data_IF_218795666797
#
_entry.id   IF_218795666797
#
_cell.length_a   1.000
_cell.length_b   1.000
_cell.length_c   1.000
_cell.angle_alpha   90.00
_cell.angle_beta   90.00
_cell.angle_gamma   90.00
#
_symmetry.space_group_name_H-M   'P 1'
#
loop_
_entity.id
_entity.type
_entity.pdbx_description
1 polymer ?
#
# COMPACT_ATOMS: atom_id res chain seq x y z
N UNK A 1 -64.31 9.14 10.28
CA UNK A 1 -64.01 8.23 8.86
C UNK A 1 -63.30 6.81 9.86
N UNK A 2 -63.42 6.10 9.19
CA UNK A 2 -62.38 4.57 10.19
C UNK A 2 -61.26 3.75 9.36
N UNK A 3 -60.43 3.67 10.30
CA UNK A 3 -58.46 3.22 9.01
C UNK A 3 -59.19 1.56 8.47
N UNK A 4 -58.85 1.78 6.84
CA UNK A 4 -59.28 0.63 6.80
C UNK A 4 -57.92 -0.62 7.16
N UNK A 5 -57.89 -2.12 7.86
CA UNK A 5 -57.14 -2.78 8.29
C UNK A 5 -56.83 -4.08 6.75
N UNK A 6 -55.77 -4.55 6.16
CA UNK A 6 -55.65 -4.98 5.51
C UNK A 6 -55.57 -6.83 5.74
N UNK A 7 -56.40 -7.18 4.88
CA UNK A 7 -56.80 -8.45 5.01
C UNK A 7 -55.80 -9.57 5.01
N UNK A 8 -54.85 -10.77 5.39
CA UNK A 8 -54.12 -11.58 5.32
C UNK A 8 -53.99 -12.31 3.61
N UNK A 9 -53.37 -13.20 2.92
CA UNK A 9 -53.35 -14.13 1.77
C UNK A 9 -53.82 -15.40 2.19
N UNK A 10 -54.59 -16.00 1.51
CA UNK A 10 -55.13 -16.94 1.35
C UNK A 10 -54.04 -18.39 1.13
N UNK A 11 -54.38 -19.73 2.19
CA UNK A 11 -53.29 -20.65 2.44
C UNK A 11 -54.02 -21.18 1.13
N UNK A 12 -52.47 -22.40 0.62
CA UNK A 12 -52.70 -23.07 -0.63
C UNK A 12 -52.37 -24.46 0.00
N UNK A 13 -53.59 -25.74 -0.19
CA UNK A 13 -53.49 -26.74 0.18
C UNK A 13 -52.14 -27.99 -0.30
N UNK A 14 -51.81 -28.41 0.63
CA UNK A 14 -50.82 -29.53 0.53
C UNK A 14 -51.73 -30.65 -0.26
N UNK A 15 -51.31 -31.53 -1.05
CA UNK A 15 -51.92 -32.47 -1.83
C UNK A 15 -50.84 -33.61 -1.38
N UNK A 16 -51.09 -34.50 -0.21
CA UNK A 16 -50.22 -36.01 0.06
C UNK A 16 -51.08 -36.73 -0.96
N UNK A 17 -49.92 -37.48 -1.59
CA UNK A 17 -50.41 -38.67 -2.33
C UNK A 17 -49.43 -39.73 -2.59
N UNK A 18 -49.87 -40.52 -1.76
CA UNK A 18 -48.87 -41.61 -1.89
C UNK A 18 -48.74 -42.89 -3.33
N UNK A 19 -47.49 -43.48 -3.34
CA UNK A 19 -46.92 -44.11 -4.41
C UNK A 19 -46.15 -45.25 -3.19
N UNK A 20 -46.72 -46.13 -2.80
CA UNK A 20 -45.68 -47.59 -2.65
C UNK A 20 -45.85 -48.38 -3.43
N UNK A 21 -44.81 -49.17 -3.98
CA UNK A 21 -44.66 -50.13 -4.00
C UNK A 21 -43.40 -50.58 -4.93
N UNK A 22 -42.54 -51.37 -4.47
CA UNK A 22 -42.21 -52.52 -4.53
C UNK A 22 -40.60 -52.29 -6.29
N UNK A 23 -39.89 -52.06 -4.76
CA UNK A 23 -38.57 -53.43 -6.10
C UNK A 23 -37.78 -53.68 -5.37
N UNK A 24 -38.25 -54.91 -4.75
CA UNK A 24 -37.27 -55.88 -3.49
C UNK A 24 -36.18 -56.87 -4.80
N UNK A 25 -35.08 -56.57 -4.77
CA UNK A 25 -33.86 -58.20 -5.67
C UNK A 25 -32.81 -57.42 -5.79
N UNK A 26 -32.09 -58.29 -4.89
CA UNK A 26 -30.55 -58.52 -5.00
C UNK A 26 -29.83 -57.46 -4.33
N UNK A 27 -29.91 -57.39 -3.06
CA UNK A 27 -28.28 -56.95 -2.45
C UNK A 27 -27.48 -58.28 -1.37
N UNK A 28 -26.86 -58.43 -2.91
CA UNK A 28 -25.56 -59.69 -2.29
C UNK A 28 -24.50 -58.60 -1.73
N UNK A 29 -23.92 -59.50 -0.63
CA UNK A 29 -22.88 -58.34 0.05
C UNK A 29 -21.56 -58.55 -0.93
N UNK A 30 -21.03 -57.34 -0.96
CA UNK A 30 -20.21 -57.34 -1.66
C UNK A 30 -19.38 -56.93 -0.26
N UNK A 31 -18.65 -58.07 -0.26
CA UNK A 31 -17.04 -58.34 0.83
C UNK A 31 -16.45 -56.41 0.84
N UNK A 32 -16.92 -56.04 1.36
CA UNK A 32 -15.74 -54.93 1.69
C UNK A 32 -14.54 -54.99 1.98
N UNK A 33 -13.88 -54.87 0.57
CA UNK A 33 -12.04 -55.33 0.78
C UNK A 33 -11.87 -54.19 1.76
N UNK A 34 -11.03 -53.89 3.52
CA UNK A 34 -10.16 -52.66 3.74
C UNK A 34 -9.53 -52.23 3.05
N UNK A 35 -10.14 -50.69 2.84
CA UNK A 35 -8.93 -49.58 1.91
C UNK A 35 -7.63 -50.19 2.71
N UNK A 36 -6.73 -49.86 1.96
CA UNK A 36 -4.94 -49.95 2.44
C UNK A 36 -5.47 -48.61 3.54
N UNK A 37 -4.21 -48.85 4.91
CA UNK A 37 -4.10 -47.49 5.56
C UNK A 37 -3.83 -46.19 4.96
N UNK A 38 -4.98 -45.29 4.70
CA UNK A 38 -4.69 -44.01 3.78
C UNK A 38 -3.23 -43.66 4.40
N UNK A 39 -2.34 -43.59 3.32
CA UNK A 39 -1.07 -42.54 4.23
C UNK A 39 -1.51 -41.76 4.40
N UNK A 40 -1.15 -41.25 5.79
CA UNK A 40 -1.72 -39.76 6.26
C UNK A 40 -0.82 -38.68 5.35
N UNK A 41 -1.55 -37.62 5.04
CA UNK A 41 -0.96 -36.91 3.42
C UNK A 41 0.10 -36.43 4.67
N UNK A 42 1.63 -37.00 3.55
CA UNK A 42 2.80 -36.40 5.00
C UNK A 42 2.92 -35.14 4.21
N UNK A 43 2.78 -34.60 5.71
CA UNK A 43 2.49 -32.66 6.29
C UNK A 43 3.91 -32.47 5.07
N UNK A 44 2.77 -31.54 4.44
CA UNK A 44 3.93 -30.98 3.04
C UNK A 44 5.12 -30.41 3.67
N UNK A 45 6.07 -30.50 3.46
CA UNK A 45 7.35 -30.50 4.36
C UNK A 45 7.34 -28.78 3.49
N UNK A 46 7.81 -27.81 3.64
CA UNK A 46 7.43 -26.35 3.25
C UNK A 46 8.76 -26.59 2.33
N UNK A 47 8.57 -26.18 0.86
CA UNK A 47 9.76 -26.10 0.37
C UNK A 47 10.73 -25.24 1.18
N UNK A 48 12.07 -25.92 1.01
CA UNK A 48 13.12 -25.51 1.57
C UNK A 48 13.57 -23.89 1.26
N UNK A 49 13.54 -23.02 2.49
CA UNK A 49 13.71 -21.76 2.29
C UNK A 49 14.95 -21.86 1.72
N UNK A 50 14.79 -20.82 0.83
CA UNK A 50 16.36 -20.59 -0.21
C UNK A 50 17.33 -20.11 0.69
N UNK A 51 18.33 -20.95 0.53
CA UNK A 51 19.87 -20.97 1.27
C UNK A 51 20.21 -19.34 1.42
N UNK A 52 19.69 -18.63 0.42
CA UNK A 52 20.30 -17.29 -0.03
C UNK A 52 19.73 -16.11 0.80
N UNK A 53 20.10 -15.74 1.75
CA UNK A 53 19.66 -14.50 2.58
C UNK A 53 19.56 -13.48 2.35
N UNK A 54 18.12 -12.74 2.48
CA UNK A 54 17.76 -11.48 2.16
C UNK A 54 18.03 -10.55 3.13
N UNK A 55 18.98 -10.01 2.63
CA UNK A 55 20.41 -9.18 3.67
C UNK A 55 19.30 -7.93 3.78
N UNK A 56 18.91 -7.09 4.87
CA UNK A 56 17.80 -5.87 5.07
C UNK A 56 18.72 -4.82 5.88
N UNK A 57 17.83 -3.80 5.48
CA UNK A 57 17.59 -3.06 6.67
C UNK A 57 16.49 -1.99 7.30
N UNK A 58 15.77 -2.44 7.92
CA UNK A 58 14.13 -2.29 7.76
C UNK A 58 13.72 -1.73 9.39
N UNK A 59 11.97 -0.75 9.17
CA UNK A 59 11.68 -0.28 10.44
C UNK A 59 10.10 -1.05 10.20
N UNK A 60 9.75 -1.00 11.61
CA UNK A 60 8.58 -1.24 11.62
C UNK A 60 8.06 -0.07 12.69
N UNK A 61 6.89 0.44 12.47
CA UNK A 61 6.62 1.65 13.40
C UNK A 61 5.07 2.46 13.20
N UNK A 62 4.62 2.51 14.24
CA UNK A 62 3.41 3.16 14.52
C UNK A 62 3.10 4.83 15.16
N UNK A 63 2.91 5.53 14.12
CA UNK A 63 2.43 6.68 14.86
C UNK A 63 1.57 7.08 16.10
N UNK A 64 1.77 7.43 17.38
CA UNK A 64 0.60 7.44 17.98
C UNK A 64 -0.41 8.73 17.98
N UNK A 65 -0.24 9.73 17.17
CA UNK A 65 -1.11 10.69 17.02
C UNK A 65 -2.28 10.41 16.14
N UNK A 66 -1.82 9.21 14.96
CA UNK A 66 -2.56 8.90 13.67
C UNK A 66 -3.34 7.72 14.06
N UNK A 67 -2.38 6.70 14.79
CA UNK A 67 -2.18 5.17 14.77
C UNK A 67 -2.12 4.66 13.25
N UNK A 68 -1.91 5.40 12.61
CA UNK A 68 -0.94 4.80 11.29
C UNK A 68 0.26 3.82 11.70
N UNK A 69 0.42 2.70 10.86
CA UNK A 69 0.90 1.52 11.22
C UNK A 69 1.82 1.57 9.53
N UNK A 70 3.29 1.63 9.85
CA UNK A 70 3.56 1.27 8.38
C UNK A 70 5.18 0.17 8.54
N UNK A 71 6.14 0.42 7.64
CA UNK A 71 7.17 -0.33 7.31
C UNK A 71 8.17 -0.05 6.29
N UNK A 72 9.20 0.42 6.44
CA UNK A 72 10.16 0.67 5.36
C UNK A 72 11.21 0.04 5.83
N UNK A 73 12.11 -0.67 4.11
CA UNK A 73 13.23 -1.36 4.31
C UNK A 73 13.80 -0.74 3.17
N UNK A 74 14.63 -1.43 3.30
CA UNK A 74 15.81 -1.34 1.93
C UNK A 74 16.72 -2.50 1.75
N UNK A 75 17.61 -3.27 1.03
CA UNK A 75 18.07 -4.29 0.56
C UNK A 75 18.66 -4.42 -0.55
N UNK A 76 20.19 -4.78 -0.48
CA UNK A 76 20.80 -5.51 -2.09
C UNK A 76 20.04 -6.76 -2.18
N UNK A 77 18.89 -6.91 -2.69
CA UNK A 77 17.83 -8.11 -3.20
C UNK A 77 16.78 -7.39 -4.29
N UNK A 78 17.00 -7.84 -5.20
CA UNK A 78 15.64 -7.80 -5.74
C UNK A 78 14.40 -7.60 -5.91
N UNK A 79 13.51 -7.15 -6.06
CA UNK A 79 12.03 -6.64 -5.52
C UNK A 79 11.64 -7.15 -3.75
N UNK A 80 12.63 -6.53 -3.14
CA UNK A 80 12.62 -6.49 -1.44
C UNK A 80 10.95 -6.28 -0.91
N UNK A 81 11.09 -5.51 -1.38
CA UNK A 81 9.21 -4.98 -1.29
C UNK A 81 7.69 -6.11 -1.23
N UNK A 82 8.17 -7.36 -2.30
CA UNK A 82 7.49 -8.31 -2.17
C UNK A 82 7.19 -9.36 -1.25
N UNK A 83 8.41 -9.29 -0.46
CA UNK A 83 8.48 -10.26 0.58
C UNK A 83 9.20 -9.59 1.87
N UNK A 84 9.22 -8.82 2.41
CA UNK A 84 9.81 -8.31 3.60
C UNK A 84 8.71 -7.35 4.73
N UNK A 85 8.20 -6.33 3.89
CA UNK A 85 7.05 -5.43 4.55
C UNK A 85 5.86 -5.78 4.41
N UNK A 86 4.92 -5.88 5.63
CA UNK A 86 3.38 -6.21 5.61
C UNK A 86 2.76 -5.79 6.83
N UNK A 87 1.50 -5.26 5.89
CA UNK A 87 0.81 -4.09 7.20
C UNK A 87 -0.39 -4.23 7.37
N UNK A 88 -1.21 -4.23 8.10
CA UNK A 88 -2.54 -4.07 7.95
C UNK A 88 -3.29 -3.02 8.97
N UNK A 89 -4.57 -1.84 8.43
CA UNK A 89 -5.23 -1.12 8.98
C UNK A 89 -5.49 -1.75 10.37
N UNK A 90 -5.19 -1.11 11.56
CA UNK A 90 -6.10 -1.03 12.76
C UNK A 90 -5.24 -2.49 13.80
N UNK A 91 -4.18 -3.42 13.17
CA UNK A 91 -3.76 -4.18 13.35
C UNK A 91 -2.67 -4.51 13.57
N UNK A 92 -1.37 -3.95 12.88
CA UNK A 92 -0.18 -4.38 12.73
C UNK A 92 0.61 -3.79 11.64
N UNK A 93 1.94 -3.91 11.81
CA UNK A 93 3.02 -4.19 11.03
C UNK A 93 4.02 -4.69 11.02
N UNK A 94 4.63 -6.05 10.07
CA UNK A 94 5.63 -6.90 10.13
C UNK A 94 6.57 -6.54 9.41
N UNK A 95 8.00 -6.86 9.61
CA UNK A 95 9.19 -6.81 8.59
C UNK A 95 9.92 -8.20 8.73
N UNK A 96 9.63 -9.47 7.66
CA UNK A 96 10.42 -10.53 7.84
C UNK A 96 11.90 -10.62 6.95
N UNK A 97 12.92 -10.65 7.23
CA UNK A 97 13.84 -10.36 6.82
C UNK A 97 15.34 -11.43 7.06
N UNK A 98 16.55 -11.47 7.04
CA UNK A 98 17.87 -12.32 6.60
C UNK A 98 17.28 -13.67 5.86
N UNK A 99 17.57 -14.96 6.30
CA UNK A 99 16.98 -16.09 5.79
C UNK A 99 15.58 -16.03 5.41
N UNK A 100 14.73 -15.17 4.92
CA UNK A 100 13.72 -14.79 5.21
C UNK A 100 13.03 -15.97 5.37
N UNK A 101 11.54 -16.06 5.77
CA UNK A 101 10.31 -16.92 5.44
C UNK A 101 9.41 -15.73 5.54
N UNK A 102 8.61 -15.68 4.08
CA UNK A 102 7.58 -14.77 3.84
C UNK A 102 6.17 -15.15 4.73
N UNK A 103 6.12 -16.52 5.25
CA UNK A 103 4.52 -16.58 5.98
C UNK A 103 4.97 -15.99 7.24
N UNK A 104 6.20 -15.08 7.61
CA UNK A 104 6.12 -14.57 8.78
C UNK A 104 5.44 -13.53 9.22
N UNK A 105 5.40 -12.81 7.95
CA UNK A 105 4.28 -11.39 7.63
C UNK A 105 2.97 -11.73 7.95
N UNK A 106 2.44 -12.47 6.90
CA UNK A 106 0.93 -12.93 6.87
C UNK A 106 0.56 -13.87 8.23
N UNK A 107 1.15 -14.68 8.65
CA UNK A 107 0.81 -14.95 9.65
C UNK A 107 1.15 -14.24 10.87
N UNK A 108 1.99 -13.25 10.96
CA UNK A 108 2.05 -12.06 12.20
C UNK A 108 0.68 -11.51 12.24
N UNK A 109 0.41 -11.04 11.10
CA UNK A 109 -1.07 -10.28 10.99
C UNK A 109 -2.39 -10.64 11.42
N UNK A 110 -2.21 -12.29 10.99
CA UNK A 110 -3.47 -13.27 11.52
C UNK A 110 -3.01 -13.18 12.95
N UNK A 111 -2.14 -13.79 13.93
CA UNK A 111 -2.43 -13.44 15.14
C UNK A 111 -2.61 -12.26 15.90
N UNK A 112 -2.02 -11.38 15.45
CA UNK A 112 -2.17 -9.81 16.02
C UNK A 112 -3.94 -9.33 15.31
N UNK A 113 -4.39 -9.69 14.18
CA UNK A 113 -6.05 -9.53 14.08
C UNK A 113 -7.16 -10.77 15.11
N UNK A 114 -6.00 -12.04 15.25
CA UNK A 114 -7.06 -12.48 15.87
C UNK A 114 -6.79 -12.04 17.96
N UNK A 115 -6.25 -10.93 17.94
CA UNK A 115 -6.27 -10.54 19.38
C UNK A 115 -5.22 -10.41 20.01
N UNK A 116 -4.08 -10.82 19.80
CA UNK A 116 -2.83 -11.06 20.20
C UNK A 116 -1.92 -9.59 19.99
N UNK A 117 -0.81 -10.01 20.76
CA UNK A 117 0.10 -8.38 21.23
C UNK A 117 0.89 -8.90 20.31
N UNK A 118 1.87 -8.00 19.55
CA UNK A 118 2.91 -8.10 18.66
C UNK A 118 3.75 -9.27 19.36
N UNK A 119 4.66 -8.87 20.99
CA UNK A 119 5.52 -9.69 21.32
C UNK A 119 4.98 -11.27 21.32
N UNK A 120 3.20 -11.39 21.53
CA UNK A 120 2.55 -12.55 21.42
C UNK A 120 2.87 -13.50 20.34
N UNK A 121 2.56 -12.67 19.15
CA UNK A 121 2.34 -12.99 17.72
C UNK A 121 3.98 -13.74 17.30
N UNK A 122 5.00 -12.72 17.81
CA UNK A 122 6.44 -13.15 17.44
C UNK A 122 6.75 -14.55 18.24
N UNK A 123 6.40 -14.27 19.86
CA UNK A 123 6.86 -16.06 20.54
C UNK A 123 6.47 -17.07 19.37
N UNK A 124 4.71 -17.01 19.17
CA UNK A 124 4.37 -17.95 18.87
C UNK A 124 5.04 -18.62 17.48
N UNK A 125 5.44 -17.41 16.37
CA UNK A 125 5.87 -17.69 15.09
C UNK A 125 7.32 -18.57 15.63
N UNK A 126 8.56 -17.56 16.56
CA UNK A 126 9.60 -18.31 16.77
C UNK A 126 9.59 -19.71 17.23
N UNK A 127 8.64 -19.77 18.27
CA UNK A 127 8.97 -21.46 18.66
C UNK A 127 7.77 -22.37 17.49
N UNK A 128 7.42 -22.32 17.12
CA UNK A 128 7.29 -23.29 15.40
C UNK A 128 7.99 -23.20 14.63
N UNK A 129 9.40 -22.16 14.36
CA UNK A 129 9.82 -21.91 13.42
C UNK A 129 11.28 -22.68 13.45
N UNK A 130 11.94 -23.44 13.36
CA UNK A 130 13.16 -24.66 13.58
C UNK A 130 14.55 -24.09 12.67
N UNK A 131 14.14 -22.80 11.99
CA UNK A 131 14.92 -22.13 11.41
C UNK A 131 15.44 -20.67 12.19
N UNK A 132 14.89 -20.28 13.48
CA UNK A 132 14.19 -18.80 13.59
C UNK A 132 15.74 -18.43 14.15
N UNK A 133 17.06 -19.09 14.49
CA UNK A 133 18.39 -18.74 14.37
C UNK A 133 18.87 -17.96 13.99
N UNK A 134 18.20 -18.23 12.12
CA UNK A 134 18.91 -17.01 11.09
C UNK A 134 17.82 -16.01 10.86
N UNK A 135 16.53 -16.11 11.09
CA UNK A 135 15.76 -15.45 11.15
C UNK A 135 15.97 -14.12 11.91
N UNK A 136 15.20 -12.81 11.02
CA UNK A 136 15.24 -11.47 11.50
C UNK A 136 13.93 -10.82 11.36
N UNK A 137 12.67 -11.05 12.49
CA UNK A 137 11.60 -10.25 12.43
C UNK A 137 11.08 -9.39 13.48
N UNK A 138 10.97 -8.27 13.25
CA UNK A 138 9.74 -7.13 13.79
C UNK A 138 8.72 -7.06 13.85
N UNK A 139 7.68 -6.77 15.24
CA UNK A 139 6.27 -6.65 14.91
C UNK A 139 6.13 -5.64 15.76
N UNK A 140 5.10 -4.75 14.82
CA UNK A 140 4.10 -3.40 16.13
C UNK A 140 2.65 -3.59 16.05
N UNK A 141 1.86 -4.03 16.65
CA UNK A 141 0.47 -3.76 17.01
C UNK A 141 -0.15 -2.46 17.13
N UNK A 142 -1.38 -2.35 16.90
CA UNK A 142 -2.15 -1.02 16.95
C UNK A 142 -2.45 -0.66 17.96
N UNK A 143 -1.82 -1.03 18.75
CA UNK A 143 -1.34 -0.11 20.32
C UNK A 143 -0.18 -0.24 20.47
N UNK A 144 0.60 -0.38 19.68
CA UNK A 144 1.91 0.32 20.08
C UNK A 144 3.42 -0.92 20.62
N UNK A 145 2.51 -1.89 20.96
CA UNK A 145 3.21 -2.88 21.42
C UNK A 145 4.16 -3.76 20.54
N UNK A 146 5.34 -3.75 20.91
CA UNK A 146 6.62 -3.63 19.72
C UNK A 146 7.58 -5.27 20.11
N UNK A 147 8.03 -5.98 19.22
CA UNK A 147 8.74 -7.01 19.55
C UNK A 147 9.38 -7.84 18.67
N UNK A 148 10.90 -7.82 18.51
CA UNK A 148 11.73 -7.64 17.41
C UNK A 148 12.90 -8.70 17.92
N UNK A 149 13.48 -9.94 17.10
CA UNK A 149 13.92 -10.72 17.49
C UNK A 149 15.02 -10.74 15.97
N UNK A 150 16.36 -11.19 16.32
CA UNK A 150 18.11 -11.39 15.64
C UNK A 150 18.19 -12.26 16.25
N UNK A 151 17.92 -13.41 15.53
CA UNK A 151 18.89 -15.03 15.27
C UNK A 151 20.31 -14.84 15.86
N UNK A 152 20.42 -16.07 16.13
CA UNK A 152 21.65 -15.71 16.86
C UNK A 152 22.68 -16.15 15.65
N UNK A 153 22.43 -16.76 14.47
CA UNK A 153 23.09 -17.34 12.90
C UNK A 153 22.67 -16.25 12.51
N UNK A 154 22.37 -15.36 11.89
CA UNK A 154 22.06 -13.87 11.28
C UNK A 154 23.18 -13.73 11.17
N UNK A 155 23.73 -13.47 9.47
CA UNK A 155 24.79 -12.52 9.50
C UNK A 155 25.30 -11.21 9.76
N UNK A 156 26.38 -11.04 10.08
CA UNK A 156 27.18 -9.85 11.10
C UNK A 156 27.32 -8.70 9.73
N UNK A 157 27.22 -7.53 10.35
CA UNK A 157 26.92 -6.93 11.37
C UNK A 157 25.26 -7.23 11.14
N UNK A 158 24.13 -7.96 12.72
CA UNK A 158 23.38 -7.52 12.51
C UNK A 158 22.79 -7.50 13.85
N UNK A 159 21.64 -7.21 14.53
CA UNK A 159 21.19 -6.49 15.16
C UNK A 159 20.13 -5.45 15.67
N UNK A 160 18.83 -5.01 16.04
CA UNK A 160 17.95 -4.60 16.46
C UNK A 160 18.00 -3.64 17.41
N UNK A 161 16.92 -2.50 17.56
CA UNK A 161 17.05 -1.67 18.31
C UNK A 161 15.31 -1.16 18.77
N UNK A 162 14.64 -1.76 19.75
CA UNK A 162 13.15 -1.42 19.84
C UNK A 162 13.03 -0.04 20.82
N UNK A 163 12.11 0.82 20.32
CA UNK A 163 11.97 1.70 20.65
C UNK A 163 10.66 1.95 21.40
N UNK A 164 9.85 3.28 21.59
CA UNK A 164 8.59 3.60 21.98
C UNK A 164 7.70 3.30 20.06
N UNK A 165 7.09 2.44 20.03
CA UNK A 165 6.13 2.48 19.14
C UNK A 165 6.75 1.86 17.93
N UNK A 166 8.37 1.73 17.68
CA UNK A 166 8.62 1.44 16.94
C UNK A 166 9.45 0.33 17.13
N UNK A 167 10.19 -0.33 16.27
CA UNK A 167 11.48 -1.37 15.92
C UNK A 167 12.63 -1.22 14.96
N UNK A 168 13.94 -0.78 14.95
CA UNK A 168 14.95 -0.89 13.56
C UNK A 168 15.54 -2.00 13.81
N UNK A 169 16.11 -2.68 13.28
CA UNK A 169 16.48 -3.79 12.69
C UNK A 169 17.25 -4.08 11.42
N UNK A 170 18.29 -4.67 11.34
CA UNK A 170 19.83 -4.98 10.41
C UNK A 170 20.61 -6.52 10.33
N UNK A 171 20.63 -7.00 9.57
CA UNK A 171 21.38 -7.82 8.99
C UNK A 171 22.17 -7.32 7.99
N UNK A 172 23.68 -8.04 8.15
CA UNK A 172 24.95 -8.02 6.65
C UNK A 172 25.52 -6.68 6.86
N UNK A 173 25.17 -5.86 7.52
CA UNK A 173 25.69 -4.19 7.24
C UNK A 173 27.06 -4.36 7.42
N UNK A 174 27.52 -3.18 6.80
CA UNK A 174 28.92 -2.47 7.15
C UNK A 174 29.46 -2.66 8.33
N UNK A 175 28.62 -1.91 9.50
CA UNK A 175 29.69 -1.99 10.42
C UNK A 175 27.86 -2.15 11.54
N UNK A 176 28.15 -2.53 13.22
CA UNK A 176 26.98 -2.51 13.90
C UNK A 176 26.62 -1.11 14.35
N UNK A 177 26.50 0.21 13.61
CA UNK A 177 26.66 1.82 13.61
C UNK A 177 24.93 1.68 13.13
N UNK A 178 24.65 0.76 12.23
CA UNK A 178 23.28 1.51 11.04
C UNK A 178 22.45 1.39 11.96
N UNK A 179 21.81 0.42 13.05
CA UNK A 179 20.41 0.51 13.38
C UNK A 179 20.69 0.80 15.00
N UNK A 180 21.72 1.96 15.64
CA UNK A 180 21.23 2.56 16.48
C UNK A 180 20.77 4.20 15.72
N UNK A 181 22.22 4.04 14.19
CA UNK A 181 21.77 5.34 13.93
C UNK A 181 20.31 5.60 12.96
N UNK A 182 19.63 4.60 12.69
CA UNK A 182 18.26 4.35 12.26
C UNK A 182 17.12 5.04 13.35
N UNK A 183 17.36 4.64 14.75
CA UNK A 183 16.71 4.76 15.51
C UNK A 183 16.27 6.20 16.23
N UNK A 184 17.82 6.74 16.59
CA UNK A 184 18.11 8.30 16.42
C UNK A 184 17.46 8.80 15.22
N UNK A 185 17.94 8.64 14.43
CA UNK A 185 17.05 9.51 13.34
C UNK A 185 15.55 9.39 13.33
N UNK A 186 15.31 8.66 13.39
CA UNK A 186 13.33 8.16 13.61
C UNK A 186 12.75 8.63 14.95
N UNK A 187 13.43 8.89 15.81
CA UNK A 187 13.13 9.51 17.09
C UNK A 187 13.02 11.23 16.67
N UNK A 188 14.22 11.47 15.95
CA UNK A 188 14.25 12.95 16.05
C UNK A 188 13.65 13.33 14.86
N UNK A 189 13.19 12.59 13.80
CA UNK A 189 12.91 13.17 12.47
C UNK A 189 11.18 13.67 12.94
N UNK A 190 10.73 14.49 12.02
CA UNK A 190 9.51 15.40 12.14
C UNK A 190 8.66 15.25 11.00
N UNK A 191 7.68 15.38 10.56
CA UNK A 191 6.28 14.96 9.35
C UNK A 191 5.80 13.83 10.03
N UNK A 192 5.14 13.00 8.95
CA UNK A 192 4.28 11.93 9.10
C UNK A 192 5.00 10.73 9.24
N UNK A 193 4.52 9.66 9.03
CA UNK A 193 5.39 8.05 9.52
C UNK A 193 6.05 8.11 8.38
N UNK A 194 5.64 8.48 7.20
CA UNK A 194 6.65 8.05 5.98
C UNK A 194 8.28 8.29 6.05
N UNK A 195 7.93 10.21 6.46
CA UNK A 195 9.35 10.91 6.38
C UNK A 195 9.77 10.45 7.53
N UNK A 196 9.49 9.90 8.63
CA UNK A 196 10.10 9.45 9.86
C UNK A 196 10.84 8.32 9.35
N UNK A 197 9.84 7.27 8.53
CA UNK A 197 10.46 6.41 8.34
C UNK A 197 11.71 6.52 7.46
N UNK A 198 11.84 7.08 6.31
CA UNK A 198 12.53 7.31 5.24
C UNK A 198 13.87 8.28 6.05
N UNK A 199 13.99 8.95 6.78
CA UNK A 199 14.72 9.14 7.39
C UNK A 199 15.75 8.38 8.79
N UNK A 200 14.89 7.13 8.66
CA UNK A 200 15.60 6.11 9.47
C UNK A 200 16.25 5.14 8.73
N UNK A 201 15.78 5.18 7.15
CA UNK A 201 16.31 3.80 5.95
C UNK A 201 17.76 5.15 5.27
N UNK A 202 17.66 6.45 5.42
CA UNK A 202 18.49 7.10 5.19
C UNK A 202 19.90 7.23 6.13
N UNK A 203 19.69 7.68 7.23
CA UNK A 203 20.55 7.10 8.34
C UNK A 203 21.47 5.94 8.47
N UNK A 204 20.43 5.35 8.02
CA UNK A 204 20.99 3.36 7.63
C UNK A 204 22.00 3.21 6.40
N UNK A 205 21.62 4.03 6.17
CA UNK A 205 22.60 4.00 4.29
C UNK A 205 24.03 5.14 4.74
N UNK A 206 24.20 6.22 5.63
CA UNK A 206 24.79 7.31 5.65
C UNK A 206 26.06 6.17 6.81
N UNK A 207 25.20 5.72 7.79
CA UNK A 207 26.07 4.82 8.66
C UNK A 207 26.93 3.87 8.28
N UNK A 208 26.80 3.07 6.40
CA UNK A 208 27.65 2.47 6.27
C UNK A 208 26.21 1.57 5.19
N UNK A 209 24.93 1.25 5.71
CA UNK A 209 24.30 -0.01 5.02
C UNK A 209 24.54 -1.35 4.75
N UNK A 210 23.89 -1.70 3.66
CA UNK A 210 24.26 -2.87 3.06
C UNK A 210 25.72 -2.94 2.73
N UNK A 211 26.63 -4.14 3.31
CA UNK A 211 27.46 -4.19 3.02
C UNK A 211 28.04 -4.32 1.43
N UNK A 212 26.82 -4.86 0.74
CA UNK A 212 27.26 -5.44 -0.62
C UNK A 212 26.57 -4.05 -1.45
N UNK A 213 25.81 -3.44 -1.00
CA UNK A 213 25.31 -1.92 -1.44
C UNK A 213 23.71 -1.73 -1.51
N UNK A 214 23.43 -0.95 -2.46
CA UNK A 214 21.54 -1.03 -2.51
C UNK A 214 20.98 -1.77 -3.51
N UNK A 215 19.54 -1.69 -3.71
CA UNK A 215 19.21 -2.52 -4.99
C UNK A 215 17.70 -2.13 -4.89
N UNK A 216 17.45 -2.79 -4.02
CA UNK A 216 15.63 -2.42 -4.15
C UNK A 216 15.09 -1.59 -2.56
N UNK A 217 13.82 -0.60 -2.46
CA UNK A 217 13.38 -0.48 -1.25
C UNK A 217 11.83 0.22 -1.59
N UNK A 218 11.33 -0.51 -0.34
CA UNK A 218 9.88 0.00 -0.51
C UNK A 218 9.06 0.47 1.13
N UNK A 219 8.08 0.88 1.14
CA UNK A 219 7.39 1.65 2.24
C UNK A 219 5.85 1.40 2.31
N UNK A 220 5.52 0.54 3.14
CA UNK A 220 3.85 0.96 3.24
C UNK A 220 3.51 1.21 4.26
N UNK A 221 2.59 2.54 4.37
CA UNK A 221 1.65 2.93 4.86
C UNK A 221 0.68 2.72 5.38
N UNK A 222 -0.35 2.51 6.15
CA UNK A 222 -1.87 1.50 6.53
C UNK A 222 -2.51 2.83 7.41
N UNK A 223 -3.64 2.89 7.31
CA UNK A 223 -4.28 3.63 8.18
C UNK A 223 -4.66 3.13 9.69
N UNK A 224 -4.61 4.01 10.72
CA UNK A 224 -4.50 3.56 12.27
C UNK A 224 -6.25 3.28 12.30
N UNK A 225 -7.39 3.59 11.66
CA UNK A 225 -8.85 2.80 12.02
C UNK A 225 -8.87 2.25 10.57
N UNK A 226 -9.66 0.67 10.24
CA UNK A 226 -9.78 0.06 9.17
C UNK A 226 -11.18 0.85 8.69
N UNK A 227 -11.22 1.43 7.83
CA UNK A 227 -12.63 1.88 7.05
C UNK A 227 -13.62 0.73 6.18
N UNK A 228 -12.89 -0.91 6.64
CA UNK A 228 -13.94 -1.92 6.16
C UNK A 228 -13.66 -1.92 4.56
N UNK A 229 -12.80 -1.09 3.92
CA UNK A 229 -12.74 -1.17 2.15
C UNK A 229 -10.97 -1.27 2.89
N UNK A 230 -10.55 -2.67 2.69
CA UNK A 230 -9.18 -3.10 2.58
C UNK A 230 -7.76 -2.11 1.61
N UNK A 231 -8.35 -1.65 0.31
CA UNK A 231 -7.77 -1.25 -0.82
C UNK A 231 -8.27 0.11 -0.33
N UNK A 232 -8.70 1.16 0.12
CA UNK A 232 -8.28 2.04 0.56
C UNK A 232 -7.78 2.32 2.33
N UNK A 233 -7.43 1.64 3.10
CA UNK A 233 -6.60 1.65 3.94
C UNK A 233 -5.64 2.16 3.85
N UNK A 234 -5.06 1.35 2.44
CA UNK A 234 -3.28 1.52 2.26
C UNK A 234 -3.05 3.39 1.88
N UNK A 235 -2.59 4.09 2.66
CA UNK A 235 -2.07 5.48 2.16
C UNK A 235 -0.99 5.35 1.26
N UNK A 236 0.15 4.45 1.06
CA UNK A 236 1.28 4.33 0.82
C UNK A 236 1.45 3.01 0.38
N UNK A 237 1.93 2.42 -0.36
CA UNK A 237 2.27 0.57 -0.92
C UNK A 237 3.25 1.33 -2.39
N UNK A 238 4.38 1.94 -1.24
CA UNK A 238 5.40 1.67 -2.80
C UNK A 238 6.83 1.11 -2.86
N UNK A 239 6.88 0.58 -4.13
CA UNK A 239 8.33 -0.35 -3.89
C UNK A 239 8.99 0.36 -5.57
N UNK A 240 10.53 -0.21 -5.41
CA UNK A 240 11.49 0.33 -5.82
C UNK A 240 12.28 -1.17 -6.43
N UNK A 241 12.04 -1.66 -7.44
CA UNK A 241 12.00 -3.39 -7.56
C UNK A 241 13.35 -3.66 -7.40
N UNK A 242 14.42 -2.49 -8.10
CA UNK A 242 15.60 -2.56 -8.69
C UNK A 242 16.49 -1.05 -9.61
N UNK A 243 17.05 -0.40 -8.41
CA UNK A 243 17.31 0.54 -9.07
C UNK A 243 18.93 0.94 -8.32
N UNK A 244 20.00 1.79 -8.55
CA UNK A 244 21.09 1.91 -7.76
C UNK A 244 21.27 2.62 -6.78
N UNK A 245 20.57 3.59 -6.92
CA UNK A 245 19.94 4.73 -5.68
C UNK A 245 18.32 4.21 -5.08
N UNK A 246 17.82 3.25 -4.45
CA UNK A 246 16.41 2.97 -4.51
C UNK A 246 16.11 3.94 -3.09
N UNK A 247 16.60 4.44 -2.35
CA UNK A 247 15.72 5.74 -1.63
C UNK A 247 15.84 6.86 -2.14
N UNK A 248 16.56 7.40 -2.94
CA UNK A 248 16.29 8.59 -3.67
C UNK A 248 15.28 8.02 -4.06
N UNK A 249 15.07 7.06 -5.30
CA UNK A 249 13.38 6.79 -5.90
C UNK A 249 12.46 7.13 -4.71
N UNK A 250 12.05 6.11 -4.07
CA UNK A 250 11.51 5.68 -2.82
C UNK A 250 10.94 7.07 -2.61
N UNK A 251 12.13 8.32 -2.52
CA UNK A 251 11.59 9.41 -1.64
C UNK A 251 10.89 9.95 -2.67
N UNK A 252 11.43 10.41 -3.84
CA UNK A 252 10.35 10.62 -5.44
C UNK A 252 9.45 10.40 -5.21
N UNK A 253 8.84 8.67 -5.24
CA UNK A 253 7.43 8.20 -5.16
C UNK A 253 6.63 8.58 -4.12
N UNK A 254 7.12 8.58 -2.80
CA UNK A 254 6.29 9.51 -1.76
C UNK A 254 6.03 10.53 -1.96
N UNK A 255 6.87 11.47 -2.72
CA UNK A 255 6.40 12.83 -3.31
C UNK A 255 5.14 12.83 -4.34
N UNK A 256 5.70 12.24 -5.64
CA UNK A 256 4.60 11.50 -6.32
C UNK A 256 2.97 11.05 -5.72
N UNK A 257 3.09 10.13 -5.16
CA UNK A 257 2.34 9.24 -3.92
C UNK A 257 1.04 11.04 -3.61
N UNK A 258 1.98 11.70 -2.68
CA UNK A 258 1.47 12.37 -2.17
C UNK A 258 0.62 13.73 -2.96
N UNK A 259 1.39 13.87 -4.42
CA UNK A 259 0.56 14.63 -5.01
C UNK A 259 -0.79 14.18 -5.78
N UNK A 260 -0.74 13.06 -6.03
CA UNK A 260 -1.81 12.69 -6.80
C UNK A 260 -2.93 12.11 -5.71
N UNK A 261 -2.55 12.21 -4.21
CA UNK A 261 -3.67 12.30 -3.19
C UNK A 261 -4.16 13.80 -3.22
N UNK A 262 -3.40 14.82 -3.15
CA UNK A 262 -4.00 15.96 -3.52
C UNK A 262 -5.22 16.39 -4.34
N UNK A 263 -4.23 15.90 -5.62
CA UNK A 263 -5.14 16.07 -6.78
C UNK A 263 -6.47 15.11 -7.21
N UNK A 264 -6.77 13.85 -6.27
CA UNK A 264 -7.81 13.34 -6.29
C UNK A 264 -9.06 14.20 -5.15
N UNK A 265 -8.52 14.89 -3.84
CA UNK A 265 -8.97 15.59 -3.32
C UNK A 265 -9.31 17.10 -3.50
N UNK A 266 -8.80 17.54 -4.77
CA UNK A 266 -8.88 18.38 -5.43
C UNK A 266 -10.36 18.14 -6.42
N UNK A 267 -10.14 16.99 -6.89
CA UNK A 267 -11.31 16.38 -8.10
C UNK A 267 -12.77 16.09 -7.08
N UNK A 268 -12.15 15.56 -6.11
CA UNK A 268 -13.90 15.68 -5.02
C UNK A 268 -14.44 17.00 -4.32
N UNK A 269 -13.19 17.90 -4.35
CA UNK A 269 -13.83 19.19 -4.00
C UNK A 269 -14.57 19.74 -5.28
N UNK A 270 -14.10 19.69 -6.27
CA UNK A 270 -14.54 20.02 -7.58
C UNK A 270 -16.46 19.41 -7.23
N UNK A 271 -16.17 17.94 -6.91
CA UNK A 271 -17.64 17.66 -7.50
C UNK A 271 -18.50 17.98 -6.42
N UNK A 272 -18.22 18.32 -5.40
CA UNK A 272 -19.10 18.99 -4.22
C UNK A 272 -18.60 20.63 -4.21
N UNK A 273 -18.44 21.23 -5.56
CA UNK A 273 -18.97 22.79 -5.66
C UNK A 273 -18.07 23.49 -4.70
N UNK A 274 -16.67 23.23 -4.13
CA UNK A 274 -16.01 23.64 -2.89
C UNK A 274 -14.62 24.38 -3.82
N UNK A 275 -14.85 25.17 -4.62
CA UNK A 275 -13.84 25.40 -5.45
C UNK A 275 -12.45 25.95 -4.75
N UNK A 276 -12.47 26.53 -3.36
CA UNK A 276 -11.67 26.99 -2.78
C UNK A 276 -10.88 25.52 -2.00
N UNK A 277 -11.40 24.73 -1.64
CA UNK A 277 -10.61 23.49 -1.54
C UNK A 277 -9.81 23.14 -2.72
N UNK A 278 -10.42 22.73 -3.69
CA UNK A 278 -10.03 22.13 -4.81
C UNK A 278 -8.73 23.17 -5.33
N UNK A 279 -8.87 24.39 -5.82
CA UNK A 279 -7.61 25.42 -5.43
C UNK A 279 -6.30 25.36 -4.69
N UNK A 280 -6.78 25.11 -3.37
CA UNK A 280 -5.81 24.76 -2.61
C UNK A 280 -5.16 23.07 -2.79
N UNK A 281 -5.80 22.02 -3.18
CA UNK A 281 -5.49 21.02 -3.19
C UNK A 281 -4.68 20.70 -4.27
N UNK A 282 -4.93 21.39 -5.49
CA UNK A 282 -4.63 21.10 -6.62
C UNK A 282 -3.12 22.12 -6.67
N UNK A 283 -3.21 23.40 -5.86
CA UNK A 283 -2.24 24.67 -5.83
C UNK A 283 -1.03 23.55 -4.95
N UNK A 284 -1.28 22.20 -3.96
CA UNK A 284 -0.09 21.58 -3.74
C UNK A 284 -0.11 20.64 -4.16
N UNK A 285 -0.78 19.78 -5.37
CA UNK A 285 0.05 18.93 -5.81
C UNK A 285 1.11 19.65 -6.97
N UNK A 286 0.42 20.89 -7.58
CA UNK A 286 1.37 21.55 -8.26
C UNK A 286 2.85 21.86 -7.60
N UNK A 287 2.77 22.35 -6.57
CA UNK A 287 3.87 22.27 -5.29
C UNK A 287 5.21 21.22 -5.34
N UNK A 288 4.37 19.92 -5.54
CA UNK A 288 4.90 18.86 -5.19
C UNK A 288 5.54 18.50 -6.67
N UNK A 289 5.00 18.45 -7.48
CA UNK A 289 5.54 17.72 -9.22
C UNK A 289 4.90 19.28 -9.67
N UNK A 290 6.03 20.02 -9.96
CA UNK A 290 6.16 21.62 -10.65
C UNK A 290 6.31 21.02 -12.40
N UNK A 291 7.01 20.26 -12.52
CA UNK A 291 6.98 19.94 -13.79
C UNK A 291 5.79 18.86 -14.39
N UNK A 292 4.66 18.31 -14.00
CA UNK A 292 4.06 17.04 -13.97
C UNK A 292 2.95 18.13 -15.43
N UNK A 293 3.09 17.60 -16.37
CA UNK A 293 1.97 17.93 -17.06
C UNK A 293 0.65 17.71 -17.16
N UNK A 294 0.55 16.37 -16.22
CA UNK A 294 -0.59 16.12 -15.61
C UNK A 294 -1.37 17.05 -14.71
N UNK A 295 -0.47 17.43 -13.91
CA UNK A 295 -1.33 17.95 -12.54
C UNK A 295 -1.85 19.35 -13.00
N UNK A 296 -0.73 20.17 -14.20
CA UNK A 296 -1.30 21.38 -14.75
C UNK A 296 -2.58 20.88 -15.50
N UNK A 297 -2.41 20.07 -16.76
CA UNK A 297 -3.88 19.86 -16.85
C UNK A 297 -5.35 19.50 -16.34
N UNK A 298 -5.30 18.57 -15.60
CA UNK A 298 -6.44 18.43 -14.93
C UNK A 298 -6.62 19.96 -13.87
N UNK A 299 -6.00 20.29 -13.21
CA UNK A 299 -6.40 21.62 -12.74
C UNK A 299 -6.92 22.05 -13.83
N UNK A 300 -6.25 22.82 -14.78
CA UNK A 300 -7.10 23.54 -15.66
C UNK A 300 -8.08 23.06 -16.21
N UNK A 301 -8.37 21.63 -16.03
CA UNK A 301 -9.71 20.82 -16.51
C UNK A 301 -10.48 21.29 -15.04
N UNK A 302 -10.71 21.48 -14.21
CA UNK A 302 -11.29 21.89 -13.01
C UNK A 302 -11.85 23.15 -13.01
N UNK A 303 -10.36 24.24 -13.17
CA UNK A 303 -11.19 25.68 -13.56
C UNK A 303 -12.14 25.67 -14.59
N UNK A 304 -11.79 25.18 -15.81
CA UNK A 304 -12.53 25.38 -17.03
C UNK A 304 -13.71 24.89 -16.72
N UNK A 305 -14.25 23.73 -16.34
CA UNK A 305 -15.21 23.31 -15.72
C UNK A 305 -16.83 24.00 -14.92
N UNK A 306 -15.31 24.67 -14.31
CA UNK A 306 -16.70 25.68 -13.06
C UNK A 306 -16.37 27.41 -13.88
N UNK A 307 -15.76 26.75 -15.27
CA UNK A 307 -16.66 28.60 -15.55
C UNK A 307 -15.18 29.48 -15.78
N UNK A 308 -14.41 28.84 -14.93
CA UNK A 308 -12.86 30.21 -14.34
C UNK A 308 -11.90 29.80 -15.88
N UNK A 309 -12.56 30.06 -17.14
CA UNK A 309 -11.85 29.71 -18.28
C UNK A 309 -9.91 30.49 -18.00
N UNK A 310 -10.34 31.89 -18.20
CA UNK A 310 -8.72 32.50 -18.29
C UNK A 310 -7.80 32.52 -17.01
N UNK A 311 -8.36 31.64 -16.18
CA UNK A 311 -7.33 30.80 -15.15
C UNK A 311 -6.70 29.67 -15.90
N UNK A 312 -7.59 28.79 -16.03
CA UNK A 312 -7.67 27.68 -16.92
C UNK A 312 -6.26 28.00 -18.08
N UNK A 313 -6.21 28.56 -18.92
CA UNK A 313 -5.78 28.73 -19.91
C UNK A 313 -3.82 28.89 -20.19
N UNK A 314 -3.68 29.30 -19.07
CA UNK A 314 -2.17 29.17 -18.87
C UNK A 314 -1.73 27.82 -18.28
N UNK A 315 -2.51 27.22 -17.47
CA UNK A 315 -2.37 25.82 -17.22
C UNK A 315 -2.35 24.31 -18.42
N UNK A 316 -3.37 24.75 -19.43
CA UNK A 316 -3.45 23.92 -20.34
C UNK A 316 -2.24 24.33 -21.43
N UNK A 317 -2.06 25.62 -21.45
CA UNK A 317 -0.37 25.87 -22.25
C UNK A 317 0.76 25.22 -21.71
N UNK A 318 0.86 25.54 -20.12
CA UNK A 318 1.92 24.91 -19.37
C UNK A 318 1.80 22.64 -20.20
N UNK A 319 0.49 22.07 -19.49
CA UNK A 319 0.57 21.17 -20.04
C UNK A 319 0.63 20.81 -21.47
N UNK A 320 0.65 21.22 -22.35
CA UNK A 320 0.62 21.35 -23.66
C UNK A 320 1.91 21.67 -24.52
N UNK A 321 3.25 22.14 -23.54
CA UNK A 321 4.04 22.77 -23.94
C UNK A 321 5.13 21.82 -22.88
N UNK A 322 4.52 20.74 -22.28
CA UNK A 322 5.41 19.85 -21.43
C UNK A 322 5.31 18.61 -21.99
N UNK A 323 3.74 18.32 -22.51
CA UNK A 323 3.51 17.12 -23.46
C UNK A 323 2.32 17.86 -24.40
N UNK A 324 2.41 17.37 -25.59
CA UNK A 324 1.84 18.18 -26.68
C UNK A 324 0.80 16.81 -26.65
N UNK A 325 0.69 16.08 -26.44
CA UNK A 325 -0.46 14.67 -26.31
C UNK A 325 -1.73 15.01 -25.38
N UNK A 326 -1.68 16.04 -24.57
CA UNK A 326 -2.68 16.25 -23.52
C UNK A 326 -3.34 17.26 -24.31
N UNK A 327 -3.19 17.95 -25.42
CA UNK A 327 -3.98 18.67 -26.46
C UNK A 327 -5.13 18.12 -27.29
N UNK A 328 -4.49 16.98 -27.47
CA UNK A 328 -5.16 15.91 -28.13
C UNK A 328 -6.09 14.66 -27.65
N UNK A 329 -6.62 15.05 -26.18
CA UNK A 329 -7.13 14.79 -24.93
C UNK A 329 -8.27 15.43 -25.10
N UNK A 330 -8.05 17.13 -25.13
CA UNK A 330 -8.87 17.71 -24.70
C UNK A 330 -10.12 17.68 -25.14
N UNK A 331 -10.52 17.54 -26.48
CA UNK A 331 -12.05 17.64 -27.31
C UNK A 331 -12.13 16.52 -26.99
N UNK A 332 -12.13 15.51 -26.26
CA UNK A 332 -12.59 13.94 -25.98
C UNK A 332 -13.46 14.35 -24.47
N UNK A 333 -13.18 15.49 -23.75
CA UNK A 333 -13.74 15.62 -21.99
C UNK A 333 -15.13 16.10 -22.38
N UNK A 334 -15.51 16.95 -23.25
CA UNK A 334 -17.23 16.73 -23.48
C UNK A 334 -18.02 15.54 -23.46
N UNK A 335 -17.95 14.56 -24.09
CA UNK A 335 -18.04 13.55 -24.48
C UNK A 335 -17.67 12.55 -22.81
N UNK A 336 -17.24 12.66 -22.01
CA UNK A 336 -17.24 12.29 -20.52
C UNK A 336 -17.82 13.17 -19.44
N UNK A 337 -18.33 14.40 -20.12
CA UNK A 337 -18.91 14.98 -19.28
C UNK A 337 -17.69 15.77 -18.38
N UNK A 338 -16.84 15.71 -18.39
CA UNK A 338 -15.44 16.49 -17.77
C UNK A 338 -15.33 18.24 -18.09
N UNK A 339 -15.47 18.18 -19.29
CA UNK A 339 -15.75 19.61 -19.63
C UNK A 339 -17.54 19.79 -20.41
N UNK A 340 -17.83 20.79 -20.12
CA UNK A 340 -19.28 21.82 -20.66
C UNK A 340 -18.82 20.93 -22.51
N UNK A 341 -19.96 20.90 -22.70
CA UNK A 341 -20.51 20.72 -24.29
C UNK A 341 -20.48 21.67 -25.15
N UNK A 342 -19.29 22.46 -25.43
CA UNK A 342 -19.43 23.77 -26.10
C UNK A 342 -18.01 23.86 -26.74
N UNK A 343 -18.41 23.58 -27.78
CA UNK A 343 -16.84 23.58 -29.27
C UNK A 343 -16.11 24.89 -29.24
N UNK A 344 -16.91 26.41 -28.36
CA UNK A 344 -16.31 27.11 -28.68
C UNK A 344 -15.46 27.19 -27.56
N UNK A 345 -15.44 26.68 -26.23
CA UNK A 345 -14.64 26.56 -25.23
C UNK A 345 -13.77 26.32 -25.61
N UNK A 346 -13.89 24.38 -26.05
CA UNK A 346 -12.81 23.46 -26.19
C UNK A 346 -12.12 24.02 -27.21
N UNK A 347 -11.94 24.60 -28.49
CA UNK A 347 -11.44 25.42 -29.50
C UNK A 347 -10.60 26.46 -28.87
N UNK A 348 -10.70 27.12 -27.99
CA UNK A 348 -9.79 28.11 -26.78
C UNK A 348 -9.12 27.58 -26.10
N UNK A 349 -9.58 26.12 -25.09
CA UNK A 349 -8.68 25.58 -24.46
C UNK A 349 -7.48 25.08 -25.38
N UNK A 350 -8.03 24.58 -26.54
CA UNK A 350 -7.13 23.65 -27.26
C UNK A 350 -6.02 25.28 -28.50
N UNK A 351 -6.41 26.38 -28.15
CA UNK A 351 -5.26 26.97 -28.83
C UNK A 351 -4.59 27.75 -27.88
N UNK A 352 -4.80 27.16 -26.39
CA UNK A 352 -3.81 27.59 -25.14
C UNK A 352 -2.12 27.87 -25.81
N UNK A 353 -1.41 28.51 -25.32
CA UNK A 353 -0.06 28.58 -25.73
C UNK A 353 0.45 28.53 -27.11
N UNK A 354 -0.29 28.42 -28.00
CA UNK A 354 -0.05 28.69 -29.36
C UNK A 354 0.00 30.27 -29.95
N UNK A 355 0.75 31.07 -30.79
CA UNK A 355 1.03 31.88 -31.08
C UNK A 355 -0.02 31.91 -31.52
N UNK A 356 -0.56 33.61 -31.81
CA UNK A 356 -1.51 34.46 -32.34
C UNK A 356 -0.99 33.86 -33.53
N UNK A 357 -1.92 33.62 -34.78
CA UNK A 357 -1.81 33.45 -36.21
C UNK A 357 -1.04 34.98 -36.63
N UNK A 358 -0.10 34.71 -37.20
CA UNK A 358 0.35 36.17 -37.91
C UNK A 358 -0.53 36.91 -38.49
N UNK A 359 -0.54 37.80 -38.20
CA UNK A 359 -1.68 38.73 -38.67
C UNK A 359 -1.37 39.04 -40.41
N UNK A 360 -2.05 38.87 -41.35
CA UNK A 360 -1.83 39.19 -42.66
C UNK A 360 -0.88 40.63 -42.88
N UNK A 361 0.19 40.31 -43.40
CA UNK A 361 1.09 41.17 -43.53
C UNK A 361 0.77 42.38 -44.07
N UNK A 362 1.06 43.72 -43.59
CA UNK A 362 0.74 44.92 -44.55
C UNK A 362 1.78 45.05 -45.12
#
# INVERSE_FOLDING_TARGET
MPARTPTPPAAVPRAAGALAAALAALCLPLSARPAPPGRAPAAGRLAPSPARPVHTYSIVARDPATGQLGVAVQSHWFSVGAIVPWAEAGVGAVATQSFVDPASGPLGIELMRAGRSAPEALAGLLAADGGRDVRQVAMVDAKGRVAAHTGARCIAAAGQQVGKDFSVQANLMANARVWPAMSRAFEAAKGDLADRMLAALDAAQAAGGDIRGQQSAALIVVAGTPSGRPWADRILDLRVEDHPRPLEELRRLVGVARAYAHMNAGDLAVEHADLAAAEREYGAAAALLPDSAEVAYWYGVALASNGQVERALPLFARAYAIDPAWRDLTPRLPASGLLPDDPKLVARLRAAGSAPPAGPGR
#
